data_IF_104961308264
#
_entry.id   IF_104961308264
#
_cell.length_a   1.000
_cell.length_b   1.000
_cell.length_c   1.000
_cell.angle_alpha   90.00
_cell.angle_beta   90.00
_cell.angle_gamma   90.00
#
_symmetry.space_group_name_H-M   'P 1'
#
loop_
_entity.id
_entity.type
_entity.pdbx_description
1 polymer ?
#
# COMPACT_ATOMS: atom_id res chain seq x y z
N UNK A 1 -3.98 7.45 19.95
CA UNK A 1 -3.32 8.21 19.00
C UNK A 1 -2.05 7.31 17.93
N UNK A 2 -2.96 7.13 17.06
CA UNK A 2 -2.31 6.77 15.63
C UNK A 2 -1.08 7.73 15.32
N UNK A 3 0.52 7.05 15.16
CA UNK A 3 1.73 8.06 15.16
C UNK A 3 1.43 9.18 14.35
N UNK A 4 1.44 10.73 14.90
CA UNK A 4 1.12 12.08 14.66
C UNK A 4 1.84 12.84 13.31
N UNK A 5 3.18 11.38 13.23
CA UNK A 5 4.45 12.28 12.31
C UNK A 5 5.11 11.02 11.79
N UNK A 6 4.46 9.80 11.06
CA UNK A 6 5.46 9.26 9.70
C UNK A 6 5.86 9.85 8.83
N UNK A 7 6.69 10.09 8.39
CA UNK A 7 7.55 10.64 7.56
C UNK A 7 7.69 9.35 6.56
N UNK A 8 6.90 8.56 5.72
CA UNK A 8 6.78 7.61 5.10
C UNK A 8 8.32 7.84 3.61
N UNK A 9 9.41 7.58 3.83
CA UNK A 9 10.44 7.22 3.01
C UNK A 9 9.73 6.07 2.45
N UNK A 10 10.02 6.31 0.52
CA UNK A 10 9.46 5.29 -0.39
C UNK A 10 10.87 4.75 -1.27
N UNK A 11 11.36 3.59 -1.02
CA UNK A 11 12.15 2.92 -2.15
C UNK A 11 12.18 2.16 -2.72
N UNK A 12 12.33 2.67 -4.29
CA UNK A 12 12.28 1.95 -5.71
C UNK A 12 13.80 1.54 -5.88
N UNK A 13 13.83 -0.34 -5.99
CA UNK A 13 14.64 -0.55 -6.03
C UNK A 13 14.23 -0.96 -7.85
N UNK A 14 15.74 0.35 -8.80
CA UNK A 14 15.48 -0.26 -10.10
C UNK A 14 16.55 -0.84 -10.50
N UNK A 15 16.66 -1.61 -11.52
CA UNK A 15 17.63 -2.54 -12.09
C UNK A 15 19.34 -1.70 -12.71
N UNK A 16 18.94 -0.21 -12.25
CA UNK A 16 20.53 0.37 -12.51
C UNK A 16 21.29 0.88 -11.25
N UNK A 17 21.15 0.15 -10.34
CA UNK A 17 22.13 0.75 -8.57
C UNK A 17 21.56 2.10 -8.41
N UNK A 18 20.43 2.83 -9.11
CA UNK A 18 20.42 3.95 -8.10
C UNK A 18 18.96 3.63 -7.71
N UNK A 19 18.89 4.44 -6.28
CA UNK A 19 17.70 3.68 -5.41
C UNK A 19 17.33 5.19 -5.50
N UNK A 20 15.74 5.26 -5.91
CA UNK A 20 14.54 7.18 -6.12
C UNK A 20 14.09 6.78 -4.75
N UNK A 21 14.42 8.09 -4.18
CA UNK A 21 13.63 8.35 -2.50
C UNK A 21 12.41 8.63 -3.32
N UNK A 22 11.09 8.46 -2.49
CA UNK A 22 10.15 9.49 -2.65
C UNK A 22 9.38 9.01 -1.28
N UNK A 23 7.85 9.86 -1.50
CA UNK A 23 6.94 9.96 -0.08
C UNK A 23 5.39 10.04 -0.73
N UNK A 24 4.93 9.64 0.38
CA UNK A 24 3.37 9.65 0.14
C UNK A 24 3.38 11.34 0.64
N UNK A 25 3.26 12.48 0.13
CA UNK A 25 3.46 13.64 -0.02
C UNK A 25 1.96 14.45 0.43
N UNK A 26 1.59 13.70 0.64
CA UNK A 26 -0.35 14.05 1.39
C UNK A 26 -0.17 13.96 3.05
N UNK A 27 0.63 13.37 3.25
CA UNK A 27 1.33 13.62 4.39
C UNK A 27 1.42 14.76 5.34
N UNK A 28 2.38 15.89 3.74
CA UNK A 28 2.91 17.20 4.36
C UNK A 28 1.64 17.94 4.34
N UNK A 29 0.86 17.67 3.26
CA UNK A 29 -0.25 18.91 3.03
C UNK A 29 -1.53 18.12 2.26
N UNK A 30 -2.74 18.30 1.56
CA UNK A 30 -3.46 17.82 0.88
C UNK A 30 -3.69 18.25 -0.66
N UNK A 31 -2.87 20.02 -0.62
CA UNK A 31 -2.82 20.77 -1.56
C UNK A 31 -1.85 20.17 -2.57
N UNK A 32 -2.07 20.29 -3.45
CA UNK A 32 -0.96 19.60 -4.44
C UNK A 32 -0.13 20.03 -4.93
N UNK A 33 0.43 21.63 -5.01
CA UNK A 33 1.21 22.40 -4.95
C UNK A 33 2.21 22.52 -4.10
N UNK A 34 1.41 22.31 -2.51
CA UNK A 34 2.18 22.35 -1.68
C UNK A 34 2.74 20.91 -1.38
N UNK A 35 2.81 19.61 -1.52
CA UNK A 35 3.21 18.40 -1.68
C UNK A 35 4.09 18.49 -3.03
N UNK A 36 3.73 19.02 -4.13
CA UNK A 36 5.28 19.35 -4.93
C UNK A 36 6.49 19.91 -4.40
N UNK A 37 5.72 21.30 -3.93
CA UNK A 37 7.05 22.24 -3.13
C UNK A 37 7.60 21.32 -1.95
N UNK A 38 6.99 20.57 -0.99
CA UNK A 38 7.58 20.21 0.07
C UNK A 38 9.20 19.00 -0.55
N UNK A 39 8.21 18.15 -1.93
CA UNK A 39 8.99 16.84 -2.21
C UNK A 39 10.20 17.40 -3.29
N UNK A 40 10.62 18.86 -3.62
CA UNK A 40 11.81 19.67 -3.97
C UNK A 40 12.47 20.05 -3.25
N UNK A 41 11.55 20.71 -1.85
CA UNK A 41 12.64 21.23 -0.85
C UNK A 41 14.06 20.07 -0.58
N UNK A 42 13.18 18.71 -0.29
CA UNK A 42 13.88 17.68 0.31
C UNK A 42 14.85 17.24 -1.10
N UNK A 43 14.96 18.01 -2.08
CA UNK A 43 15.40 17.15 -3.32
C UNK A 43 15.04 16.30 -4.11
N UNK A 44 14.06 16.13 -3.94
CA UNK A 44 13.70 14.53 -4.36
C UNK A 44 12.68 15.26 -5.83
N UNK A 45 12.57 14.03 -6.59
CA UNK A 45 11.52 14.60 -7.65
C UNK A 45 10.41 13.46 -8.11
N UNK A 46 10.15 12.94 -7.22
CA UNK A 46 9.01 11.28 -7.38
C UNK A 46 8.28 11.75 -5.92
N UNK A 47 6.78 11.51 -6.00
CA UNK A 47 6.12 11.32 -5.23
C UNK A 47 5.07 10.09 -5.65
N UNK A 48 4.98 9.33 -4.61
CA UNK A 48 4.10 8.22 -4.11
C UNK A 48 2.41 8.64 -3.81
N UNK A 49 2.11 8.54 -4.93
CA UNK A 49 0.42 9.25 -4.93
C UNK A 49 -0.44 8.65 -4.70
N UNK A 50 -1.04 9.07 -3.57
CA UNK A 50 -1.78 8.70 -2.67
C UNK A 50 -3.59 10.08 -2.46
N UNK A 51 -3.51 10.75 -2.19
CA UNK A 51 -4.51 12.20 -1.97
C UNK A 51 -4.22 13.12 -2.43
N UNK A 52 -5.20 13.64 -3.01
CA UNK A 52 -4.67 15.47 -3.55
C UNK A 52 -6.19 15.70 -3.12
N UNK A 53 -6.09 16.45 -2.72
CA UNK A 53 -7.50 16.93 -1.85
C UNK A 53 -7.81 16.05 -1.20
N UNK A 54 -8.98 16.19 -0.74
CA UNK A 54 -10.13 15.25 -0.07
C UNK A 54 -10.17 13.52 -0.42
N UNK A 55 -9.39 13.68 -2.12
CA UNK A 55 -10.26 12.14 -2.30
C UNK A 55 -8.67 11.86 -3.09
N UNK A 56 -8.35 10.14 -2.75
CA UNK A 56 -7.86 9.39 -3.70
C UNK A 56 -7.51 9.96 -5.25
N UNK A 57 -6.35 9.65 -5.47
CA UNK A 57 -6.16 10.48 -6.91
C UNK A 57 -6.78 9.39 -8.01
N UNK A 58 -7.22 8.06 -7.58
CA UNK A 58 -8.14 7.09 -8.40
C UNK A 58 -9.56 7.80 -8.35
N UNK A 59 -9.94 8.22 -7.54
CA UNK A 59 -11.14 8.87 -7.31
C UNK A 59 -11.84 10.00 -7.51
N UNK A 60 -10.74 10.99 -8.02
CA UNK A 60 -10.89 12.27 -8.64
C UNK A 60 -12.13 12.25 -9.65
N UNK A 61 -12.58 13.84 -9.72
CA UNK A 61 -13.02 13.51 -11.26
C UNK A 61 -12.28 13.64 -12.33
N UNK A 62 -12.67 13.25 -13.10
CA UNK A 62 -11.96 13.08 -14.78
C UNK A 62 -10.67 14.77 -14.77
N UNK A 63 -11.67 15.70 -14.97
CA UNK A 63 -11.23 17.13 -15.08
C UNK A 63 -10.01 17.90 -14.31
N UNK A 64 -9.93 17.09 -12.59
CA UNK A 64 -9.43 17.48 -11.69
C UNK A 64 -8.15 16.67 -11.55
N UNK A 65 -8.54 15.66 -11.79
CA UNK A 65 -7.23 14.82 -12.14
C UNK A 65 -6.36 15.03 -13.60
N UNK A 66 -6.82 15.80 -14.37
CA UNK A 66 -5.83 15.85 -15.53
C UNK A 66 -4.97 16.73 -15.16
N UNK A 67 -5.64 18.42 -14.54
CA UNK A 67 -5.21 19.40 -14.06
C UNK A 67 -3.97 19.00 -13.13
N UNK A 68 -4.17 17.95 -12.18
CA UNK A 68 -3.45 17.61 -11.27
C UNK A 68 -1.92 16.72 -11.89
N UNK A 69 -2.44 15.80 -12.79
CA UNK A 69 -1.41 15.51 -13.67
C UNK A 69 -0.46 16.40 -14.49
N UNK A 70 -1.45 17.57 -15.11
CA UNK A 70 -0.54 18.72 -15.71
C UNK A 70 0.66 19.30 -14.80
N UNK A 71 -0.07 19.67 -13.81
CA UNK A 71 1.09 20.46 -12.71
C UNK A 71 2.07 19.55 -12.18
N UNK A 72 2.28 18.29 -11.88
CA UNK A 72 3.22 17.39 -12.05
C UNK A 72 3.90 17.02 -13.20
N UNK A 73 3.65 17.08 -14.29
CA UNK A 73 4.14 17.14 -15.68
C UNK A 73 4.81 18.34 -15.74
N UNK A 74 4.66 19.47 -15.18
CA UNK A 74 5.33 20.75 -15.28
C UNK A 74 6.00 21.00 -14.31
N UNK A 75 5.93 20.29 -12.74
CA UNK A 75 7.14 20.07 -12.03
C UNK A 75 7.60 19.44 -12.40
N UNK A 76 8.09 18.06 -13.40
CA UNK A 76 8.69 17.17 -13.30
C UNK A 76 8.88 16.67 -12.49
N UNK A 77 7.49 15.88 -11.63
CA UNK A 77 7.54 15.39 -10.88
C UNK A 77 7.72 14.04 -11.08
N UNK A 78 7.68 12.72 -10.90
CA UNK A 78 7.24 11.47 -11.51
C UNK A 78 6.62 11.06 -10.79
N UNK A 79 5.92 9.38 -10.85
CA UNK A 79 4.58 8.87 -10.08
C UNK A 79 5.08 7.70 -9.66
N UNK A 80 6.24 6.95 -9.21
CA UNK A 80 6.90 5.68 -9.24
C UNK A 80 5.43 4.95 -8.74
N UNK A 81 4.90 4.79 -8.04
CA UNK A 81 3.54 4.12 -6.78
C UNK A 81 2.47 5.48 -7.06
N UNK A 82 1.14 4.54 -7.13
CA UNK A 82 -0.12 4.53 -7.00
C UNK A 82 -0.40 4.24 -5.95
N UNK A 83 -1.17 4.89 -4.97
CA UNK A 83 -1.22 4.58 -3.17
C UNK A 83 -3.13 4.20 -3.44
N UNK A 84 -3.55 3.07 -3.82
CA UNK A 84 -4.82 3.22 -4.06
C UNK A 84 -5.62 2.50 -2.79
N UNK A 85 -6.88 2.77 -2.65
CA UNK A 85 -8.26 2.51 -2.26
C UNK A 85 -8.33 0.71 -2.46
N UNK A 86 -7.82 0.28 -3.51
CA UNK A 86 -8.20 -1.33 -3.47
C UNK A 86 -8.07 -2.37 -2.78
N UNK A 87 -8.84 -3.15 -2.50
CA UNK A 87 -9.10 -3.84 -0.86
C UNK A 87 -8.94 -3.58 0.82
N UNK A 88 -8.56 -2.51 0.64
CA UNK A 88 -7.99 -1.83 1.71
C UNK A 88 -8.62 -2.01 2.82
N UNK A 89 -8.41 -2.05 4.07
CA UNK A 89 -8.98 -2.14 5.65
C UNK A 89 -9.89 -1.20 5.87
N UNK A 90 -10.22 -0.65 4.91
CA UNK A 90 -11.70 -0.19 5.44
C UNK A 90 -13.05 -1.06 4.40
N UNK A 91 -12.62 -1.78 3.98
CA UNK A 91 -13.40 -2.87 2.95
C UNK A 91 -13.50 -3.97 3.29
N UNK A 92 -14.78 -4.87 3.84
CA UNK A 92 -14.52 -6.27 4.16
C UNK A 92 -14.48 -6.85 2.92
N UNK A 93 -14.29 -8.24 3.02
CA UNK A 93 -14.21 -9.48 2.32
C UNK A 93 -15.61 -9.63 1.66
N UNK A 94 -16.90 -9.28 2.48
CA UNK A 94 -18.42 -9.69 1.93
C UNK A 94 -18.57 -7.97 0.97
N UNK A 95 -18.04 -7.17 0.75
CA UNK A 95 -18.66 -5.90 0.13
C UNK A 95 -18.40 -6.65 -1.75
N UNK A 96 -19.47 -5.81 -2.29
CA UNK A 96 -19.19 -6.15 -3.91
C UNK A 96 -18.00 -5.52 -3.91
N UNK A 97 -17.73 -6.99 -4.82
CA UNK A 97 -16.42 -6.88 -5.62
C UNK A 97 -16.36 -6.44 -6.84
N UNK A 98 -17.89 -5.75 -7.53
CA UNK A 98 -17.84 -4.62 -8.54
C UNK A 98 -17.38 -3.20 -8.09
N UNK A 99 -17.60 -2.94 -6.90
CA UNK A 99 -16.10 -1.55 -6.15
C UNK A 99 -15.28 -1.68 -6.38
N UNK A 100 -14.36 -2.67 -6.50
CA UNK A 100 -12.61 -2.83 -6.48
C UNK A 100 -12.54 -3.02 -8.14
N UNK A 101 -13.18 -3.50 -9.01
CA UNK A 101 -13.07 -3.77 -10.29
C UNK A 101 -13.75 -2.31 -11.13
N UNK A 102 -14.63 -1.81 -10.50
CA UNK A 102 -14.85 0.10 -10.80
C UNK A 102 -13.71 0.92 -10.20
N UNK A 103 -12.26 0.63 -9.43
CA UNK A 103 -11.58 1.46 -8.70
C UNK A 103 -10.27 0.80 -9.87
N UNK A 104 -10.26 0.07 -10.60
CA UNK A 104 -9.29 -1.06 -10.95
C UNK A 104 -9.69 -0.28 -12.88
N UNK A 105 -10.69 0.13 -12.88
CA UNK A 105 -10.89 0.58 -14.62
C UNK A 105 -11.13 2.60 -14.59
N UNK A 106 -11.11 2.61 -13.00
CA UNK A 106 -10.29 4.31 -12.86
C UNK A 106 -8.84 4.26 -12.82
N UNK A 107 -8.16 3.53 -12.20
CA UNK A 107 -6.87 3.45 -11.82
C UNK A 107 -5.98 3.20 -13.06
N UNK A 108 -6.57 2.59 -14.03
CA UNK A 108 -5.16 1.94 -15.23
C UNK A 108 -4.69 2.78 -16.07
N UNK A 109 -6.49 3.66 -16.89
CA UNK A 109 -5.70 4.62 -17.57
C UNK A 109 -5.04 6.08 -16.95
N UNK A 110 -5.01 6.27 -15.73
CA UNK A 110 -4.54 7.44 -14.41
C UNK A 110 -3.46 7.08 -14.67
N UNK A 111 -2.87 5.72 -14.31
CA UNK A 111 -1.53 5.14 -14.31
C UNK A 111 -0.38 5.33 -15.49
N UNK A 112 -1.33 4.98 -16.70
CA UNK A 112 -1.27 4.90 -18.30
C UNK A 112 -0.79 6.48 -18.67
N UNK A 113 -1.87 7.44 -17.74
CA UNK A 113 -1.18 9.04 -18.12
C UNK A 113 -0.51 10.05 -17.50
N UNK A 114 -0.19 9.07 -16.16
CA UNK A 114 1.44 9.43 -15.26
C UNK A 114 2.54 8.79 -15.18
N UNK A 115 2.66 7.39 -16.38
CA UNK A 115 3.75 7.09 -16.61
C UNK A 115 3.87 5.53 -15.31
N UNK A 116 2.98 5.54 -14.33
CA UNK A 116 2.81 4.74 -13.00
C UNK A 116 3.20 3.90 -13.74
N UNK A 117 4.23 2.63 -13.05
CA UNK A 117 3.86 1.31 -13.41
C UNK A 117 3.73 0.52 -12.35
N UNK A 118 3.53 1.16 -10.81
CA UNK A 118 3.17 0.08 -9.51
C UNK A 118 1.88 0.70 -9.09
N UNK A 119 1.42 -0.40 -8.74
CA UNK A 119 -0.12 0.14 -8.03
C UNK A 119 -0.16 -0.43 -6.34
N UNK A 120 -0.36 -0.29 -5.46
CA UNK A 120 -0.79 -0.25 -3.75
C UNK A 120 -1.76 -0.80 -4.12
N UNK A 121 -2.00 -2.00 -3.64
CA UNK A 121 -3.48 -2.79 -3.04
C UNK A 121 -3.52 -3.41 -1.60
N UNK A 122 -4.11 -3.88 -1.35
CA UNK A 122 -4.27 -4.57 0.59
C UNK A 122 -4.87 -6.16 -0.02
N UNK A 123 -5.40 -6.56 1.16
CA UNK A 123 -6.29 -7.94 0.67
C UNK A 123 -7.59 -7.83 1.94
N UNK A 124 -8.17 -6.58 1.75
CA UNK A 124 -10.09 -6.19 2.46
C UNK A 124 -8.86 -6.45 4.23
N UNK A 125 -10.15 -5.90 4.71
CA UNK A 125 -10.37 -5.65 6.38
C UNK A 125 -10.19 -7.37 7.08
N UNK A 126 -9.31 -7.47 8.10
CA UNK A 126 -9.57 -8.91 9.02
C UNK A 126 -10.86 -9.10 9.01
N UNK A 127 -11.47 -10.29 9.49
CA UNK A 127 -12.82 -10.62 10.05
C UNK A 127 -12.15 -10.74 11.24
N UNK A 128 -13.15 -10.30 12.74
CA UNK A 128 -12.77 -10.74 14.00
C UNK A 128 -11.97 -12.35 14.25
N UNK A 129 -10.73 -12.38 15.03
CA UNK A 129 -9.93 -13.57 15.14
C UNK A 129 -10.65 -14.48 15.69
N UNK A 130 -10.73 -15.64 15.26
CA UNK A 130 -11.19 -16.81 15.16
C UNK A 130 -12.05 -17.37 14.18
N UNK A 131 -13.02 -16.37 13.48
CA UNK A 131 -13.73 -16.59 12.21
C UNK A 131 -13.09 -16.84 11.26
N UNK A 132 -14.08 -17.32 10.05
CA UNK A 132 -13.87 -17.49 9.19
C UNK A 132 -13.20 -15.94 8.35
N UNK A 133 -11.70 -16.28 7.68
CA UNK A 133 -11.40 -15.04 7.09
C UNK A 133 -11.58 -15.02 5.71
N UNK A 134 -12.44 -16.10 5.24
CA UNK A 134 -12.65 -16.13 3.85
C UNK A 134 -11.56 -16.05 2.72
N UNK A 135 -10.50 -16.79 2.72
CA UNK A 135 -9.19 -16.81 2.54
C UNK A 135 -9.61 -17.26 0.61
N UNK A 136 -10.35 -18.04 0.45
CA UNK A 136 -10.88 -18.54 -0.99
C UNK A 136 -11.40 -17.39 -1.41
N UNK A 137 -12.26 -17.17 -1.37
CA UNK A 137 -12.91 -15.82 -1.88
C UNK A 137 -11.63 -14.34 -1.79
N UNK A 138 -11.02 -14.09 -1.43
CA UNK A 138 -9.98 -13.18 -0.81
C UNK A 138 -8.91 -13.31 -2.05
N UNK A 139 -8.13 -14.81 -2.09
CA UNK A 139 -7.38 -14.94 -3.31
C UNK A 139 -7.89 -14.88 -4.49
N UNK A 140 -9.32 -15.37 -4.51
CA UNK A 140 -9.84 -15.27 -6.07
C UNK A 140 -9.77 -13.99 -6.59
N UNK A 141 -10.49 -13.19 -5.49
CA UNK A 141 -10.22 -11.46 -5.56
C UNK A 141 -9.10 -10.69 -6.31
N UNK A 142 -8.21 -11.64 -5.77
CA UNK A 142 -7.08 -10.23 -5.40
C UNK A 142 -6.49 -11.04 -7.01
N UNK A 143 -6.39 -12.42 -7.26
CA UNK A 143 -5.89 -12.91 -8.51
C UNK A 143 -6.38 -12.07 -9.54
N UNK A 144 -7.47 -11.73 -9.43
CA UNK A 144 -8.95 -11.11 -10.77
C UNK A 144 -8.04 -9.58 -10.19
N UNK A 145 -7.68 -8.81 -9.64
CA UNK A 145 -7.04 -7.42 -9.06
C UNK A 145 -5.59 -7.64 -10.17
N UNK A 146 -4.76 -8.35 -9.29
CA UNK A 146 -3.48 -8.98 -10.31
C UNK A 146 -3.40 -8.74 -12.18
N UNK A 147 -4.11 -9.91 -12.17
CA UNK A 147 -4.25 -9.87 -13.57
C UNK A 147 -4.86 -8.74 -14.52
N UNK A 148 -5.59 -8.12 -14.22
CA UNK A 148 -6.24 -6.94 -14.82
C UNK A 148 -5.07 -5.64 -14.73
N UNK A 149 -3.92 -5.55 -13.70
CA UNK A 149 -3.58 -4.58 -14.18
C UNK A 149 -2.29 -5.30 -14.48
N UNK A 150 -1.72 -6.70 -14.56
CA UNK A 150 -0.55 -7.13 -15.20
C UNK A 150 -1.46 -7.19 -16.80
N UNK A 151 -3.01 -7.68 -17.38
CA UNK A 151 -3.23 -7.22 -18.64
C UNK A 151 -3.07 -5.46 -19.23
N UNK A 152 -2.82 -4.44 -18.06
CA UNK A 152 -2.34 -3.30 -19.23
C UNK A 152 -1.29 -2.86 -18.26
N UNK A 153 0.01 -3.92 -18.50
CA UNK A 153 1.66 -4.10 -18.32
C UNK A 153 1.50 -3.07 -16.92
N UNK A 154 1.19 -3.21 -16.03
CA UNK A 154 1.29 -2.72 -14.65
C UNK A 154 1.44 -3.83 -13.72
N UNK A 155 2.56 -3.46 -12.82
CA UNK A 155 2.53 -4.45 -11.59
C UNK A 155 1.87 -4.11 -10.15
N UNK A 156 1.25 -5.20 -9.58
CA UNK A 156 0.34 -5.12 -8.61
C UNK A 156 1.61 -5.27 -7.29
N UNK A 157 0.98 -4.40 -6.23
CA UNK A 157 2.18 -4.52 -5.01
C UNK A 157 1.28 -4.56 -3.46
N UNK A 158 1.20 -5.20 -2.78
CA UNK A 158 0.74 -5.59 -1.42
C UNK A 158 1.26 -5.36 -0.05
N UNK A 159 0.93 -4.46 0.66
CA UNK A 159 1.26 -3.69 1.58
C UNK A 159 1.09 -4.55 3.31
N UNK A 160 1.71 -4.78 3.84
CA UNK A 160 1.94 -5.01 5.20
C UNK A 160 1.42 -4.36 6.20
N UNK A 161 0.15 -3.79 6.32
CA UNK A 161 -0.82 -2.98 6.32
C UNK A 161 -1.98 -3.62 7.09
N UNK A 162 -2.69 -3.06 8.08
CA UNK A 162 -3.81 -3.24 9.27
C UNK A 162 -4.53 -4.08 7.86
N UNK A 163 -4.30 -5.03 7.46
CA UNK A 163 -5.32 -5.96 6.55
C UNK A 163 -5.06 -7.23 6.67
N UNK A 164 -5.89 -8.80 6.01
CA UNK A 164 -5.56 -10.02 6.15
C UNK A 164 -3.59 -10.24 5.75
N UNK A 165 -3.12 -9.74 5.04
CA UNK A 165 -2.04 -10.03 4.26
C UNK A 165 -0.87 -9.29 5.33
N UNK A 166 -1.30 -8.54 6.31
CA UNK A 166 -0.37 -7.85 7.27
C UNK A 166 -0.56 -9.07 8.82
N UNK A 167 -1.07 -9.79 8.48
CA UNK A 167 -1.04 -10.36 10.00
C UNK A 167 -0.11 -11.18 10.51
N UNK A 168 0.89 -11.37 9.84
CA UNK A 168 2.09 -12.15 9.82
C UNK A 168 3.09 -12.19 8.76
N UNK A 169 3.71 -12.40 8.59
CA UNK A 169 5.22 -12.78 7.74
C UNK A 169 4.80 -13.74 6.70
N UNK A 170 4.22 -14.66 7.63
CA UNK A 170 3.46 -15.96 7.34
C UNK A 170 2.04 -15.83 5.84
N UNK A 171 1.45 -15.01 6.30
CA UNK A 171 0.08 -14.16 5.78
C UNK A 171 0.67 -13.92 4.48
N UNK A 172 1.26 -12.91 4.37
CA UNK A 172 1.98 -12.52 3.03
C UNK A 172 2.89 -13.22 2.04
N UNK A 173 3.60 -14.34 3.11
CA UNK A 173 4.28 -15.39 1.93
C UNK A 173 2.79 -15.75 1.15
N UNK A 174 2.03 -16.06 2.05
CA UNK A 174 0.77 -17.21 1.34
C UNK A 174 0.06 -16.36 0.30
N UNK A 175 -0.08 -15.06 0.78
CA UNK A 175 -0.47 -14.01 -0.69
C UNK A 175 0.12 -14.56 -2.10
N UNK A 176 1.44 -14.04 -1.62
CA UNK A 176 2.37 -14.37 -3.25
C UNK A 176 2.82 -15.59 -3.42
N UNK A 177 2.42 -16.53 -2.61
CA UNK A 177 1.85 -18.23 -3.60
C UNK A 177 0.58 -17.66 -4.01
N UNK A 178 -0.39 -18.10 -3.24
CA UNK A 178 -1.46 -17.89 -3.51
C UNK A 178 -2.30 -16.93 -4.83
N UNK A 179 -1.50 -15.80 -5.19
CA UNK A 179 -1.89 -14.67 -5.91
C UNK A 179 -0.79 -14.69 -7.17
N UNK A 180 -0.29 -15.49 -8.28
CA UNK A 180 0.75 -15.20 -8.82
C UNK A 180 0.79 -13.55 -9.73
N UNK A 181 2.12 -13.24 -9.50
CA UNK A 181 2.18 -11.96 -10.33
C UNK A 181 1.57 -10.77 -9.08
N UNK A 182 1.58 -11.24 -7.92
CA UNK A 182 1.54 -10.16 -7.00
C UNK A 182 2.88 -9.72 -6.20
N UNK A 183 3.98 -8.73 -5.80
CA UNK A 183 4.90 -8.25 -5.60
C UNK A 183 4.33 -7.46 -3.95
N UNK A 184 5.59 -7.45 -3.16
CA UNK A 184 5.51 -6.96 -1.93
C UNK A 184 5.81 -5.66 -1.74
N UNK A 185 5.36 -4.42 -1.35
CA UNK A 185 5.73 -3.50 -0.38
C UNK A 185 5.96 -3.40 0.54
N UNK A 186 6.99 -3.45 1.74
CA UNK A 186 7.27 -3.51 3.05
C UNK A 186 6.96 -2.13 3.72
N UNK A 187 6.52 -1.65 4.53
CA UNK A 187 6.36 -0.68 5.20
C UNK A 187 6.95 -1.38 6.64
N UNK A 188 8.25 -0.54 7.01
CA UNK A 188 9.35 -0.97 8.39
C UNK A 188 8.27 -0.91 9.89
N UNK A 189 7.29 -0.03 9.36
CA UNK A 189 6.41 0.59 10.90
C UNK A 189 5.34 -0.43 11.24
N UNK A 190 4.39 -0.84 10.01
CA UNK A 190 3.14 -1.29 10.66
C UNK A 190 3.50 -2.57 11.04
N UNK A 191 4.62 -3.47 11.06
CA UNK A 191 4.81 -4.59 12.07
C UNK A 191 5.00 -4.30 13.84
N UNK A 192 5.18 -3.22 13.93
CA UNK A 192 5.50 -2.65 15.24
C UNK A 192 4.42 -2.54 16.43
N UNK A 193 3.54 -2.40 15.67
CA UNK A 193 2.22 -2.12 16.32
C UNK A 193 1.23 -3.18 15.64
N UNK A 194 1.41 -3.87 15.34
CA UNK A 194 0.86 -5.42 14.96
C UNK A 194 1.21 -6.45 15.58
N UNK A 195 -0.28 -7.45 16.27
CA UNK A 195 -0.13 -8.60 16.41
C UNK A 195 0.61 -10.23 15.37
N UNK A 196 1.29 -10.39 16.06
CA UNK A 196 1.51 -11.61 14.76
C UNK A 196 0.60 -12.98 14.71
N UNK A 197 -0.35 -13.09 14.36
CA UNK A 197 -1.88 -13.59 14.29
C UNK A 197 -1.02 -15.36 13.72
N UNK A 198 0.09 -15.21 13.48
CA UNK A 198 0.63 -16.87 13.17
C UNK A 198 1.42 -17.42 14.45
N UNK A 199 1.33 -16.64 15.59
CA UNK A 199 1.73 -17.43 16.84
C UNK A 199 0.90 -17.61 17.81
N UNK A 200 -0.34 -18.10 18.34
CA UNK A 200 -0.97 -17.84 19.03
C UNK A 200 -0.25 -18.38 20.60
N UNK A 201 -0.39 -17.96 21.99
CA UNK A 201 0.14 -18.51 22.75
C UNK A 201 -1.05 -18.85 23.93
N UNK A 202 -0.12 -19.78 24.59
CA UNK A 202 -1.32 -20.40 25.24
C UNK A 202 -2.17 -19.83 26.47
N UNK A 203 -1.85 -18.15 26.59
CA UNK A 203 -2.89 -17.53 27.58
C UNK A 203 -4.11 -17.37 26.19
N UNK A 204 -4.48 -17.48 24.82
CA UNK A 204 -4.71 -16.86 24.04
C UNK A 204 -4.31 -15.64 22.99
N UNK A 205 -3.35 -14.89 23.84
CA UNK A 205 -2.84 -13.37 23.63
C UNK A 205 -2.14 -14.29 22.08
N UNK A 206 -1.06 -12.73 21.44
CA UNK A 206 -0.55 -12.76 19.79
C UNK A 206 0.86 -12.40 20.62
N UNK A 207 1.99 -12.47 20.19
CA UNK A 207 3.13 -11.60 20.33
C UNK A 207 3.30 -10.47 19.20
N UNK A 208 3.56 -9.10 19.76
CA UNK A 208 4.08 -8.59 18.09
C UNK A 208 4.88 -8.92 17.73
N UNK A 209 4.46 -8.19 16.53
CA UNK A 209 5.71 -8.74 15.16
C UNK A 209 6.83 -8.22 15.16
N UNK A 210 8.24 -9.08 14.80
CA UNK A 210 9.03 -8.17 15.31
C UNK A 210 9.72 -7.75 13.29
N UNK A 211 9.67 -6.08 13.13
CA UNK A 211 9.55 -5.86 11.60
C UNK A 211 10.64 -6.45 11.16
N UNK A 212 11.72 -6.83 11.92
CA UNK A 212 13.31 -7.50 11.19
C UNK A 212 13.27 -8.43 10.83
N UNK A 213 12.22 -9.47 11.66
CA UNK A 213 12.11 -10.89 10.96
C UNK A 213 11.22 -10.79 9.80
N UNK A 214 9.99 -10.35 9.85
CA UNK A 214 9.30 -9.80 8.95
C UNK A 214 9.83 -9.65 7.80
N UNK A 215 11.18 -8.38 7.84
CA UNK A 215 11.47 -8.33 6.55
C UNK A 215 12.59 -9.43 5.97
N UNK A 216 13.25 -10.02 7.09
CA UNK A 216 13.83 -11.40 6.70
C UNK A 216 13.05 -12.13 5.60
N UNK A 217 11.64 -12.64 6.11
CA UNK A 217 11.30 -13.81 6.07
C UNK A 217 10.81 -13.30 4.36
N UNK A 218 10.09 -12.05 4.20
CA UNK A 218 9.37 -11.51 3.13
C UNK A 218 10.51 -10.78 1.86
N UNK A 219 11.91 -10.53 1.85
CA UNK A 219 12.49 -9.85 1.33
C UNK A 219 12.85 -10.01 -0.04
N UNK A 220 12.20 -11.16 -0.72
CA UNK A 220 12.94 -11.85 -1.67
C UNK A 220 11.62 -11.81 -2.82
N UNK A 221 10.30 -10.83 -2.20
CA UNK A 221 9.60 -11.14 -3.11
C UNK A 221 9.20 -9.00 -2.82
N UNK A 222 9.77 -8.29 -2.19
CA UNK A 222 9.43 -7.04 -2.29
C UNK A 222 10.08 -6.44 -3.28
N UNK A 223 9.70 -5.10 -3.81
CA UNK A 223 9.92 -4.21 -4.70
C UNK A 223 10.27 -2.76 -4.61
N UNK A 224 9.33 -2.81 -3.18
CA UNK A 224 9.15 -0.96 -2.77
C UNK A 224 9.13 -1.19 -1.06
N UNK A 225 9.66 -0.05 -0.20
CA UNK A 225 9.34 0.14 0.89
C UNK A 225 9.06 1.10 1.31
N UNK A 226 8.03 1.22 2.28
CA UNK A 226 7.85 2.07 3.20
C UNK A 226 8.12 2.35 4.54
N UNK A 227 9.51 3.56 4.25
CA UNK A 227 9.97 3.40 5.46
C UNK A 227 9.80 4.52 6.56
N UNK A 228 9.43 3.60 8.33
CA UNK A 228 8.78 4.75 8.94
C UNK A 228 8.83 4.35 10.15
N UNK A 229 9.10 5.32 10.89
CA UNK A 229 9.10 5.18 12.45
C UNK A 229 7.88 4.97 13.39
N UNK A 230 7.94 3.66 14.21
CA UNK A 230 7.09 3.16 15.04
C UNK A 230 7.53 2.81 16.58
N UNK A 231 6.62 3.00 17.17
CA UNK A 231 6.67 2.71 18.85
C UNK A 231 5.10 1.68 19.36
N UNK A 232 5.99 0.91 19.52
CA UNK A 232 4.80 -0.44 20.41
C UNK A 232 3.64 0.58 21.14
N UNK A 233 2.12 0.24 21.08
CA UNK A 233 1.14 0.79 21.73
C UNK A 233 1.69 0.76 23.24
N UNK A 234 1.54 1.74 24.25
CA UNK A 234 1.62 1.52 25.67
C UNK A 234 0.45 0.59 26.04
N UNK A 235 -0.53 0.35 26.19
CA UNK A 235 -1.80 -0.37 26.16
C UNK A 235 -2.55 -1.06 24.73
N UNK A 236 -2.88 -2.34 25.62
CA UNK A 236 -3.37 -3.09 24.70
C UNK A 236 -4.78 -2.77 24.02
N UNK A 237 -5.04 -1.69 24.31
CA UNK A 237 -6.71 -1.34 23.91
C UNK A 237 -6.47 -0.38 22.41
N UNK A 238 -5.58 -1.15 21.79
CA UNK A 238 -5.48 -0.42 20.37
C UNK A 238 -5.45 -2.15 19.16
N UNK A 239 -6.85 -2.42 19.99
CA UNK A 239 -7.74 -3.59 18.59
C UNK A 239 -8.79 -3.12 17.62
#
# INVERSE_FOLDING_TARGET
RICDTAIVYTITLETNDTMKLTGFADEASRDLATQIKATKELGWTAISARMIGDRNIHEMPEADFEKAADQLDEAGIVIPELGSLIANWGKTIDSDFGIALGEIERCIPRMQRLGTKMVRVMSYAQNPWGEDQNETERFRRLREIVKRFADAGLTTVHENCMNWGGFSSEHSLRLVEEVPGLKLVFDTGNPVFQRDRSKPQADGTFPWQDAFEFWKAVREHVIHIHVKDCQNPISDDVE
#
